data_IF_008073468468
#
_entry.id   IF_008073468468
#
_cell.length_a   1.000
_cell.length_b   1.000
_cell.length_c   1.000
_cell.angle_alpha   90.00
_cell.angle_beta   90.00
_cell.angle_gamma   90.00
#
_symmetry.space_group_name_H-M   'P 1'
#
loop_
_entity.id
_entity.type
_entity.pdbx_description
1 polymer ?
#
# COMPACT_ATOMS: atom_id res chain seq x y z
N UNK A 1 2.41 -8.69 -4.34
CA UNK A 1 1.39 -7.77 -3.70
C UNK A 1 2.54 -7.08 -2.34
N UNK A 2 2.74 -5.92 -2.68
CA UNK A 2 3.65 -5.52 -1.68
C UNK A 2 3.23 -4.82 -0.36
N UNK A 3 4.09 -4.99 0.89
CA UNK A 3 3.24 -4.83 1.92
C UNK A 3 3.78 -3.88 2.60
N UNK A 4 4.99 -3.49 2.91
CA UNK A 4 6.29 -3.05 3.56
C UNK A 4 6.89 -2.33 2.80
N UNK A 5 7.44 -1.31 3.14
CA UNK A 5 8.82 -0.66 3.25
C UNK A 5 9.79 -0.76 3.81
N UNK A 6 11.05 -0.93 3.24
CA UNK A 6 12.41 -1.19 4.33
C UNK A 6 12.75 0.21 4.28
N UNK A 7 13.40 -0.13 5.70
CA UNK A 7 14.14 1.45 6.08
C UNK A 7 16.00 1.33 5.85
N UNK A 8 16.73 2.19 5.65
CA UNK A 8 18.12 2.28 5.82
C UNK A 8 18.30 2.21 6.94
N UNK A 9 18.93 1.17 7.61
CA UNK A 9 19.97 0.64 8.54
C UNK A 9 20.81 1.65 9.31
N UNK A 10 21.48 1.95 8.84
CA UNK A 10 22.47 3.50 8.60
C UNK A 10 22.19 5.08 9.03
N UNK A 11 21.37 5.07 7.67
CA UNK A 11 20.49 6.22 8.17
C UNK A 11 19.35 6.52 8.20
N UNK A 12 18.89 7.17 9.06
CA UNK A 12 17.40 7.12 10.07
C UNK A 12 16.54 8.19 9.00
N UNK A 13 15.02 7.79 8.52
CA UNK A 13 14.32 8.47 8.00
C UNK A 13 14.58 8.71 6.13
N UNK A 14 15.08 6.94 6.19
CA UNK A 14 15.90 6.81 4.72
C UNK A 14 15.09 5.60 4.32
N UNK A 15 14.55 5.49 2.90
CA UNK A 15 14.50 4.30 2.49
C UNK A 15 15.19 3.33 1.66
N UNK A 16 15.38 2.44 1.92
CA UNK A 16 16.30 0.98 1.37
C UNK A 16 15.21 0.38 0.46
N UNK A 17 14.13 0.35 0.36
CA UNK A 17 13.10 -0.67 -0.85
C UNK A 17 11.87 -1.14 0.12
N UNK A 18 11.65 -2.00 -0.58
CA UNK A 18 10.25 -2.74 -0.04
C UNK A 18 10.21 -4.10 0.40
N UNK A 19 9.36 -5.13 0.60
CA UNK A 19 8.85 -6.64 0.07
C UNK A 19 7.58 -6.49 -0.12
N UNK A 20 7.84 -7.84 -0.06
CA UNK A 20 6.08 -8.28 -0.81
C UNK A 20 6.37 -10.05 -1.07
N UNK A 21 5.06 -10.06 -1.52
CA UNK A 21 4.84 -11.89 -1.76
C UNK A 21 3.91 -12.06 -2.94
N UNK A 22 4.21 -12.98 -3.82
CA UNK A 22 3.47 -13.65 -4.14
C UNK A 22 1.92 -14.31 -4.46
N UNK A 23 1.07 -13.64 -4.71
CA UNK A 23 0.18 -13.68 -4.42
C UNK A 23 -0.85 -15.22 -5.54
N UNK A 24 0.14 -15.98 -6.00
CA UNK A 24 -0.09 -17.28 -6.69
C UNK A 24 0.57 -18.55 -6.60
N UNK A 25 1.79 -18.42 -6.13
CA UNK A 25 2.87 -19.11 -5.62
C UNK A 25 3.46 -18.93 -4.14
N UNK A 26 3.46 -18.01 -3.33
CA UNK A 26 3.87 -17.91 -1.78
C UNK A 26 5.20 -17.18 -1.80
N UNK A 27 5.43 -17.19 -3.19
CA UNK A 27 7.30 -17.03 -3.30
C UNK A 27 7.72 -15.62 -2.60
N UNK A 28 8.20 -15.09 -1.79
CA UNK A 28 8.89 -13.71 -1.14
C UNK A 28 9.83 -12.71 -1.93
N UNK A 29 9.56 -11.91 -1.69
CA UNK A 29 10.55 -10.62 -2.43
C UNK A 29 10.85 -9.70 -1.73
N UNK A 30 11.97 -9.29 -1.90
CA UNK A 30 12.71 -7.93 -1.18
C UNK A 30 13.33 -7.20 -2.56
N UNK A 31 12.82 -6.09 -2.46
CA UNK A 31 13.09 -5.13 -3.61
C UNK A 31 14.15 -4.39 -2.69
N UNK A 32 15.60 -4.26 -3.14
CA UNK A 32 16.38 -3.05 -2.85
C UNK A 32 16.48 -2.09 -3.36
N UNK A 33 16.77 -0.48 -3.06
CA UNK A 33 16.35 0.54 -4.17
C UNK A 33 16.71 1.74 -3.38
N UNK A 34 17.48 2.34 -4.19
CA UNK A 34 18.10 3.93 -3.91
C UNK A 34 16.84 4.78 -3.87
N UNK A 35 15.69 4.29 -4.51
CA UNK A 35 14.31 5.18 -4.56
C UNK A 35 13.27 4.36 -4.95
N UNK A 36 12.04 4.84 -4.05
CA UNK A 36 10.65 4.06 -4.13
C UNK A 36 9.99 5.52 -4.36
N UNK A 37 8.52 4.72 -5.56
CA UNK A 37 7.14 5.37 -5.33
C UNK A 37 6.28 4.59 -5.47
N UNK A 38 5.71 4.91 -4.45
CA UNK A 38 4.58 4.24 -4.24
C UNK A 38 3.68 5.13 -4.33
N UNK A 39 2.96 4.33 -6.23
CA UNK A 39 1.66 4.55 -6.99
C UNK A 39 0.36 3.55 -6.74
N UNK A 40 0.17 2.97 -5.85
CA UNK A 40 -0.58 2.34 -5.23
C UNK A 40 -2.22 2.57 -5.45
N UNK A 41 -2.56 4.12 -5.81
CA UNK A 41 -4.10 4.14 -5.46
C UNK A 41 -4.56 4.67 -4.65
N UNK A 42 -5.38 4.80 -4.22
CA UNK A 42 -6.27 5.70 -3.33
C UNK A 42 -7.17 4.36 -1.97
N UNK A 43 -8.45 4.88 -1.44
CA UNK A 43 -8.91 4.18 -0.55
C UNK A 43 -10.05 3.70 -0.95
N UNK A 44 -10.73 2.82 -1.56
CA UNK A 44 -12.21 2.31 -0.97
C UNK A 44 -12.51 1.23 -0.45
N UNK A 45 -13.74 1.15 -0.15
CA UNK A 45 -14.35 -0.06 0.95
C UNK A 45 -13.76 0.27 2.39
N UNK A 46 -13.25 1.50 2.22
CA UNK A 46 -13.39 1.98 3.74
C UNK A 46 -14.83 2.53 4.75
N UNK A 47 -15.67 2.54 4.17
CA UNK A 47 -16.67 2.87 4.31
C UNK A 47 -17.94 2.14 3.76
N UNK A 48 -18.99 1.63 4.36
CA UNK A 48 -20.06 0.51 4.50
C UNK A 48 -20.50 1.40 2.96
N UNK A 49 -20.79 0.55 1.43
CA UNK A 49 -21.38 1.24 0.63
C UNK A 49 -23.09 0.85 0.75
N UNK A 50 -24.03 1.59 0.06
CA UNK A 50 -25.67 1.88 -0.04
C UNK A 50 -25.80 0.25 -0.48
N UNK A 51 -25.18 -0.26 -1.20
CA UNK A 51 -25.52 -1.71 -1.69
C UNK A 51 -24.40 -2.79 -0.76
N UNK A 52 -25.10 -3.72 -0.13
CA UNK A 52 -24.33 -5.18 0.59
C UNK A 52 -24.41 -5.88 0.45
N UNK A 53 -25.00 -6.46 -0.53
CA UNK A 53 -24.99 -8.08 -1.15
C UNK A 53 -24.16 -7.57 -2.50
N UNK A 54 -23.96 -8.24 -3.55
CA UNK A 54 -23.32 -8.60 -4.63
C UNK A 54 -22.93 -7.19 -5.22
N UNK A 55 -24.02 -6.03 -5.08
CA UNK A 55 -23.60 -4.71 -5.47
C UNK A 55 -22.09 -3.79 -4.37
N UNK A 56 -22.15 -4.91 -3.49
CA UNK A 56 -21.05 -4.25 -2.80
C UNK A 56 -19.42 -3.95 -3.66
N UNK A 57 -19.30 -4.51 -4.40
CA UNK A 57 -18.25 -4.31 -5.75
C UNK A 57 -18.62 -2.79 -6.94
N UNK A 58 -19.64 -2.37 -6.26
CA UNK A 58 -20.11 -1.06 -7.53
C UNK A 58 -19.40 -0.07 -6.47
N UNK A 59 -18.02 0.47 -6.40
CA UNK A 59 -18.08 1.22 -5.55
C UNK A 59 -17.57 2.45 -6.95
N UNK A 60 -17.79 3.77 -6.67
CA UNK A 60 -17.60 4.70 -7.63
C UNK A 60 -16.17 4.83 -7.86
N UNK A 61 -15.50 4.39 -6.67
CA UNK A 61 -14.04 4.78 -6.90
C UNK A 61 -13.53 3.16 -7.41
N UNK A 62 -12.19 2.78 -7.64
CA UNK A 62 -11.58 1.70 -8.34
C UNK A 62 -11.72 0.79 -7.06
N UNK A 63 -12.65 -0.88 -6.76
CA UNK A 63 -12.98 -1.54 -5.79
C UNK A 63 -11.67 -2.17 -5.31
N UNK A 64 -10.83 -2.31 -6.23
CA UNK A 64 -9.38 -2.72 -5.78
C UNK A 64 -8.37 -1.99 -5.21
N UNK A 65 -8.77 -0.96 -4.92
CA UNK A 65 -7.75 0.19 -4.70
C UNK A 65 -7.68 0.46 -2.78
N UNK A 66 -6.99 -0.17 -1.94
CA UNK A 66 -7.10 -0.96 -0.61
C UNK A 66 -5.96 -0.05 0.31
N UNK A 67 -6.20 1.73 0.33
CA UNK A 67 -5.11 2.52 0.69
C UNK A 67 -3.63 2.03 0.77
N UNK A 68 -2.89 0.89 0.33
CA UNK A 68 -2.03 1.28 0.25
C UNK A 68 -0.85 2.19 0.00
N UNK A 69 -1.11 3.03 -1.12
CA UNK A 69 -0.20 4.12 -1.20
C UNK A 69 -0.44 5.38 0.18
N UNK A 70 -0.96 4.94 1.04
CA UNK A 70 -1.57 5.36 1.89
C UNK A 70 -0.56 5.07 3.73
N UNK A 71 -0.85 3.72 3.55
CA UNK A 71 -0.95 2.88 4.60
C UNK A 71 0.98 2.11 4.43
N UNK A 72 1.82 2.15 3.29
CA UNK A 72 2.85 1.66 3.45
C UNK A 72 3.84 3.20 3.62
N UNK A 73 3.56 4.46 3.04
CA UNK A 73 4.48 5.31 3.76
C UNK A 73 4.13 5.89 5.03
N UNK A 74 2.89 5.39 5.99
CA UNK A 74 2.26 5.96 7.16
C UNK A 74 3.42 5.53 8.01
N UNK A 75 3.36 3.72 7.84
CA UNK A 75 4.00 2.84 8.64
C UNK A 75 5.80 2.89 8.97
N UNK A 76 6.21 4.11 8.29
CA UNK A 76 7.80 3.88 8.09
C UNK A 76 7.75 6.09 8.32
N UNK A 77 6.71 6.15 8.63
CA UNK A 77 6.81 7.70 9.06
C UNK A 77 6.65 8.98 8.07
N UNK A 78 6.06 8.56 6.84
CA UNK A 78 6.19 9.85 5.91
C UNK A 78 4.97 10.60 6.34
N UNK A 79 5.06 12.37 6.26
CA UNK A 79 4.26 12.63 6.35
C UNK A 79 2.87 12.83 5.41
N UNK A 80 1.60 12.85 6.05
CA UNK A 80 0.63 12.97 5.63
C UNK A 80 0.21 14.48 5.48
N UNK A 81 -0.94 14.62 4.75
CA UNK A 81 -1.44 15.91 4.83
C UNK A 81 -3.15 15.92 4.17
N UNK A 82 -4.45 15.92 4.82
CA UNK A 82 -5.37 16.40 4.47
C UNK A 82 -5.99 14.95 4.12
N UNK A 83 -5.73 14.20 4.95
CA UNK A 83 -5.90 13.22 5.54
C UNK A 83 -7.64 12.50 5.61
#
# INVERSE_FOLDING_TARGET
>A
MVTHLLMDKMRPNRVAGAVGFSVRDGNFYVFRSKAVIVSAGGASHIFKPRSVGEGMGRTWYAPWSSASAYALPIQVGAKMTQM
#
